data_IF_375506030079
#
_entry.id   IF_375506030079
#
_cell.length_a   1.000
_cell.length_b   1.000
_cell.length_c   1.000
_cell.angle_alpha   90.00
_cell.angle_beta   90.00
_cell.angle_gamma   90.00
#
_symmetry.space_group_name_H-M   'P 1'
#
loop_
_entity.id
_entity.type
_entity.pdbx_description
1 polymer ?
#
# COMPACT_ATOMS: atom_id res chain seq x y z
N UNK A 1 -18.13 12.57 -3.57
CA UNK A 1 -17.69 11.12 -3.99
C UNK A 1 -16.18 11.84 -3.50
N UNK A 2 -16.07 11.66 -2.12
CA UNK A 2 -14.70 11.31 -1.85
C UNK A 2 -13.52 9.93 -2.61
N UNK A 3 -12.65 10.15 -3.35
CA UNK A 3 -11.98 9.39 -4.03
C UNK A 3 -11.06 9.29 -2.83
N UNK A 4 -11.06 7.85 -2.00
CA UNK A 4 -10.58 7.07 -1.45
C UNK A 4 -9.19 6.73 -1.65
N UNK A 5 -9.05 6.38 -3.13
CA UNK A 5 -8.12 5.83 -4.06
C UNK A 5 -7.31 7.00 -4.44
N UNK A 6 -7.11 8.44 -3.83
CA UNK A 6 -5.88 9.23 -4.12
C UNK A 6 -4.87 9.04 -3.64
N UNK A 7 -3.90 8.34 -4.29
CA UNK A 7 -2.45 8.11 -4.45
C UNK A 7 -1.50 8.73 -3.97
N UNK A 8 -0.97 8.84 -3.08
CA UNK A 8 0.16 9.49 -2.89
C UNK A 8 0.40 10.47 -4.38
N UNK A 9 0.55 11.92 -4.33
CA UNK A 9 0.81 12.59 -4.70
C UNK A 9 2.72 12.46 -5.52
N UNK A 10 3.35 12.11 -4.73
CA UNK A 10 4.65 11.35 -4.79
C UNK A 10 4.83 10.43 -6.03
N UNK A 11 3.67 9.15 -6.19
CA UNK A 11 3.89 8.43 -6.74
C UNK A 11 3.47 8.61 -8.02
N UNK A 12 2.43 9.38 -8.23
CA UNK A 12 2.30 9.87 -9.49
C UNK A 12 3.13 11.22 -10.34
N UNK A 13 3.95 11.66 -9.41
CA UNK A 13 4.68 12.38 -9.70
C UNK A 13 6.24 11.18 -10.26
N UNK A 14 6.47 10.27 -9.61
CA UNK A 14 7.54 9.52 -10.23
C UNK A 14 6.95 8.44 -11.24
N UNK A 15 5.68 8.14 -11.71
CA UNK A 15 5.11 7.75 -12.91
C UNK A 15 5.17 8.89 -13.78
N UNK A 16 4.84 10.09 -13.50
CA UNK A 16 5.07 11.34 -14.84
C UNK A 16 6.39 11.14 -15.47
N UNK A 17 7.10 10.89 -14.27
CA UNK A 17 8.63 10.96 -14.49
C UNK A 17 9.35 10.30 -15.57
N UNK A 18 8.71 8.78 -15.20
CA UNK A 18 8.93 7.79 -15.39
C UNK A 18 8.09 7.44 -17.25
N UNK A 19 6.84 8.43 -17.21
CA UNK A 19 6.56 8.51 -18.59
C UNK A 19 7.37 9.47 -19.54
N UNK A 20 7.51 10.68 -18.90
CA UNK A 20 8.41 11.77 -19.88
C UNK A 20 9.75 11.25 -20.33
N UNK A 21 10.67 10.29 -19.32
CA UNK A 21 11.54 9.82 -20.37
C UNK A 21 11.91 8.71 -20.94
N UNK A 22 11.48 9.31 -22.34
CA UNK A 22 11.57 8.97 -23.63
C UNK A 22 12.54 7.61 -23.99
N UNK A 23 12.12 6.13 -23.89
CA UNK A 23 12.32 5.31 -24.43
C UNK A 23 11.93 3.76 -23.83
N UNK A 24 10.37 3.92 -22.99
CA UNK A 24 9.44 2.78 -22.22
C UNK A 24 8.50 2.39 -23.29
N UNK A 25 8.44 0.78 -23.25
CA UNK A 25 7.44 0.34 -23.90
C UNK A 25 6.25 0.74 -22.34
N UNK A 26 5.21 0.80 -23.31
CA UNK A 26 3.76 1.27 -22.11
C UNK A 26 3.59 0.23 -21.29
N UNK A 27 3.88 -1.00 -21.99
CA UNK A 27 3.56 -2.60 -20.98
C UNK A 27 4.78 -2.08 -19.78
N UNK A 28 5.74 -1.72 -19.89
CA UNK A 28 6.76 -1.65 -18.20
C UNK A 28 5.66 -0.69 -17.77
N UNK A 29 5.18 0.26 -18.21
CA UNK A 29 4.54 1.21 -17.22
C UNK A 29 3.29 0.84 -16.82
N UNK A 30 2.71 0.02 -17.85
CA UNK A 30 1.31 -0.38 -16.84
C UNK A 30 1.59 -1.61 -15.75
N UNK A 31 2.13 -2.32 -16.06
CA UNK A 31 2.92 -3.14 -15.52
C UNK A 31 3.25 -2.43 -14.19
N UNK A 32 3.76 -1.68 -13.84
CA UNK A 32 4.32 -0.89 -12.94
C UNK A 32 3.76 -0.22 -11.88
N UNK A 33 2.75 0.23 -12.77
CA UNK A 33 1.40 0.58 -12.37
C UNK A 33 0.23 0.06 -11.75
N UNK A 34 0.22 -1.49 -12.01
CA UNK A 34 -0.85 -2.34 -12.23
C UNK A 34 0.12 -3.40 -10.62
N UNK A 35 1.24 -3.58 -10.31
CA UNK A 35 1.96 -3.51 -9.30
C UNK A 35 1.78 -2.66 -8.24
N UNK A 36 2.09 -1.23 -8.00
CA UNK A 36 1.84 -0.72 -7.48
C UNK A 36 0.12 -0.34 -6.83
N UNK A 37 -0.74 0.06 -7.61
CA UNK A 37 -2.09 -0.31 -7.66
C UNK A 37 -2.19 -1.88 -6.91
N UNK A 38 -2.05 -2.87 -6.94
CA UNK A 38 -2.02 -3.98 -6.08
C UNK A 38 -1.61 -3.80 -4.37
N UNK A 39 -0.09 -3.24 -4.88
CA UNK A 39 0.39 -3.31 -3.29
C UNK A 39 -0.32 -2.03 -2.69
N UNK A 40 -0.67 -0.84 -2.80
CA UNK A 40 -1.55 -0.09 -2.04
C UNK A 40 -3.20 -0.83 -1.83
N UNK A 41 -3.24 -1.63 -2.60
CA UNK A 41 -4.95 -1.60 -2.28
C UNK A 41 -4.55 -2.91 -0.98
N UNK A 42 -3.96 -3.87 -1.39
CA UNK A 42 -3.38 -5.08 0.01
C UNK A 42 -3.26 -4.13 1.35
N UNK A 43 -2.18 -3.15 1.46
CA UNK A 43 -1.28 -2.46 2.50
C UNK A 43 -2.97 -2.17 3.17
N UNK A 44 -3.88 -1.52 2.07
CA UNK A 44 -5.25 -0.21 2.92
C UNK A 44 -5.86 -1.17 3.34
N UNK A 45 -6.55 -2.67 2.73
CA UNK A 45 -7.32 -3.86 2.80
C UNK A 45 -7.08 -4.68 3.83
N UNK A 46 -5.68 -4.90 4.20
CA UNK A 46 -4.98 -5.32 5.41
C UNK A 46 -5.36 -4.62 6.38
N UNK A 47 -4.98 -3.41 6.45
CA UNK A 47 -5.36 -2.31 7.92
C UNK A 47 -6.51 -2.17 7.92
N UNK A 48 -7.38 -2.21 7.14
CA UNK A 48 -9.12 -1.71 7.03
C UNK A 48 -9.37 -2.99 8.14
N UNK A 49 -9.10 -4.28 7.59
CA UNK A 49 -9.36 -5.54 8.35
C UNK A 49 -8.80 -5.68 9.80
N UNK A 50 -7.69 -5.48 9.85
CA UNK A 50 -7.11 -5.46 11.17
C UNK A 50 -7.87 -4.34 11.93
N UNK A 51 -8.80 -3.10 11.69
CA UNK A 51 -8.93 -2.50 12.26
C UNK A 51 -10.39 -3.03 13.06
N UNK A 52 -11.00 -3.80 11.73
CA UNK A 52 -12.60 -4.05 12.32
C UNK A 52 -12.37 -5.26 13.28
N UNK A 53 -11.67 -6.25 13.02
CA UNK A 53 -11.02 -6.90 13.55
C UNK A 53 -10.59 -6.83 15.65
N UNK A 54 -10.16 -5.54 15.52
CA UNK A 54 -9.84 -4.78 16.55
C UNK A 54 -11.17 -4.41 17.20
N UNK A 55 -11.91 -3.96 16.95
CA UNK A 55 -13.20 -3.04 17.29
C UNK A 55 -14.43 -3.87 17.67
N UNK A 56 -14.27 -5.18 17.09
CA UNK A 56 -15.17 -6.18 17.26
C UNK A 56 -14.76 -7.07 18.46
N UNK A 57 -13.40 -6.73 18.45
CA UNK A 57 -12.52 -7.79 19.97
C UNK A 57 -13.08 -6.89 21.05
N UNK A 58 -13.06 -5.37 20.72
CA UNK A 58 -13.76 -4.38 22.35
C UNK A 58 -14.54 -4.75 22.17
N UNK A 59 -16.02 -4.90 21.57
CA UNK A 59 -17.27 -5.10 21.69
C UNK A 59 -17.35 -6.31 22.26
N UNK A 60 -16.75 -7.38 22.00
CA UNK A 60 -16.91 -8.64 22.27
C UNK A 60 -15.86 -8.75 23.92
N UNK A 61 -15.52 -7.66 24.31
CA UNK A 61 -14.23 -7.50 25.28
C UNK A 61 -13.30 -8.93 25.60
N UNK A 62 -12.67 -9.85 24.27
CA UNK A 62 -12.28 -10.82 24.25
C UNK A 62 -10.93 -9.62 24.18
N UNK A 63 -10.22 -9.86 25.34
CA UNK A 63 -8.47 -9.44 25.71
C UNK A 63 -7.38 -9.96 24.65
N UNK A 64 -7.59 -11.16 24.52
CA UNK A 64 -6.66 -11.81 23.66
C UNK A 64 -6.90 -11.69 22.10
N UNK A 65 -7.67 -11.98 21.65
CA UNK A 65 -8.09 -11.26 20.28
C UNK A 65 -7.75 -9.68 20.18
N UNK A 66 -8.12 -8.55 20.98
CA UNK A 66 -7.69 -7.50 20.56
C UNK A 66 -6.12 -7.53 20.76
N UNK A 67 -5.30 -7.99 21.59
CA UNK A 67 -4.16 -8.09 21.51
C UNK A 67 -3.56 -8.76 20.41
N UNK A 68 -3.97 -9.76 20.07
CA UNK A 68 -3.21 -10.45 18.46
C UNK A 68 -3.45 -9.71 17.87
N UNK A 69 -4.55 -9.21 17.41
CA UNK A 69 -4.87 -8.06 16.31
C UNK A 69 -4.47 -6.83 16.36
N UNK A 70 -4.02 -6.20 17.50
CA UNK A 70 -3.24 -5.18 17.78
C UNK A 70 -1.72 -4.91 17.50
N UNK A 71 -1.55 -6.53 17.64
CA UNK A 71 -0.09 -6.92 17.30
C UNK A 71 0.32 -6.65 16.32
N UNK A 72 -0.53 -7.79 15.48
CA UNK A 72 -0.52 -7.52 14.05
C UNK A 72 -1.03 -6.17 13.46
N UNK A 73 -1.69 -5.37 13.84
CA UNK A 73 -2.14 -4.25 13.26
C UNK A 73 -0.83 -3.29 12.95
N UNK A 74 0.16 -3.64 13.98
CA UNK A 74 1.62 -2.65 14.66
C UNK A 74 2.47 -3.33 13.65
N UNK A 75 2.84 -4.82 13.10
CA UNK A 75 3.62 -4.92 12.71
C UNK A 75 3.47 -5.00 11.55
N UNK A 76 2.00 -4.60 10.96
CA UNK A 76 1.19 -4.03 9.36
C UNK A 76 1.89 -3.07 8.76
N UNK A 77 2.08 -1.99 10.08
CA UNK A 77 2.37 -1.15 9.87
C UNK A 77 3.82 -0.29 9.32
N UNK A 78 4.88 -1.28 10.54
CA UNK A 78 6.03 -1.29 10.87
C UNK A 78 6.81 -1.77 9.45
N UNK A 79 6.27 -3.17 8.98
CA UNK A 79 7.07 -4.08 7.57
C UNK A 79 6.61 -2.56 6.53
N UNK A 80 5.58 -1.68 6.56
CA UNK A 80 5.43 -0.59 5.65
C UNK A 80 5.59 0.41 5.72
N UNK A 81 6.75 0.85 6.92
CA UNK A 81 7.12 2.18 6.94
C UNK A 81 8.51 2.66 6.58
N UNK A 82 9.00 1.93 5.90
CA UNK A 82 10.37 2.64 4.49
C UNK A 82 9.75 2.48 3.61
N UNK A 83 8.43 2.11 3.08
CA UNK A 83 7.55 2.05 1.61
C UNK A 83 8.19 0.41 1.46
N UNK A 84 8.47 0.03 0.02
CA UNK A 84 8.01 -1.06 -0.70
C UNK A 84 8.83 -0.65 -2.07
N UNK A 85 9.94 -1.26 -2.32
CA UNK A 85 10.37 -0.72 -4.12
C UNK A 85 10.27 -2.06 -5.06
N UNK A 86 9.20 -1.88 -5.76
CA UNK A 86 8.99 -2.15 -7.05
C UNK A 86 9.82 -2.07 -8.18
N UNK A 87 10.34 -3.21 -8.94
CA UNK A 87 11.42 -3.63 -9.89
C UNK A 87 10.83 -4.15 -11.01
N UNK A 88 10.91 -2.99 -12.28
CA UNK A 88 10.32 -4.03 -13.29
C UNK A 88 11.36 -3.39 -14.59
N UNK A 89 11.85 -4.52 -15.37
CA UNK A 89 12.75 -3.87 -16.50
C UNK A 89 14.08 -3.07 -16.47
N UNK A 90 14.38 -3.10 -15.48
CA UNK A 90 15.13 -2.05 -15.06
C UNK A 90 15.24 -0.72 -14.66
N UNK A 91 13.63 -0.45 -14.11
CA UNK A 91 13.27 0.56 -13.43
C UNK A 91 12.38 0.00 -11.94
N UNK A 92 12.47 0.92 -11.22
CA UNK A 92 12.06 1.03 -9.63
C UNK A 92 11.13 2.14 -9.73
N UNK A 93 10.79 1.69 -9.15
CA UNK A 93 9.43 2.39 -8.22
C UNK A 93 9.11 2.31 -6.76
N UNK A 94 9.44 3.59 -5.81
CA UNK A 94 9.41 3.64 -4.47
C UNK A 94 8.29 3.74 -3.99
N UNK A 95 7.40 2.93 -3.29
CA UNK A 95 6.09 2.94 -2.87
C UNK A 95 6.34 3.73 -1.46
N UNK A 96 5.42 4.66 -0.88
CA UNK A 96 5.44 4.83 0.64
C UNK A 96 4.01 4.84 0.59
N UNK A 97 3.96 4.01 2.45
CA UNK A 97 2.85 3.63 2.69
C UNK A 97 2.76 4.62 3.86
N UNK A 98 1.60 5.11 4.74
CA UNK A 98 1.00 6.04 5.29
C UNK A 98 2.15 5.78 6.55
#
# INVERSE_FOLDING_TARGET
>A
MNNHFAMDNNVYRQLEIIKSLQKRTESTVQSLYAQAVLEYSMYHFKKSQLLISIDQALESGDREAFSAHSLAYKEHIENHKNGKMIIENGYELHLTFE
#
